data_IF_708053751864
#
_entry.id   IF_708053751864
#
_cell.length_a   1.000
_cell.length_b   1.000
_cell.length_c   1.000
_cell.angle_alpha   90.00
_cell.angle_beta   90.00
_cell.angle_gamma   90.00
#
_symmetry.space_group_name_H-M   'P 1'
#
loop_
_entity.id
_entity.type
_entity.pdbx_description
1 polymer ?
#
# COMPACT_ATOMS: atom_id res chain seq x y z
N UNK A 1 22.68 -3.74 17.98
CA UNK A 1 21.90 -3.03 17.85
C UNK A 1 21.82 -1.73 19.35
N UNK A 2 22.06 -0.82 18.88
CA UNK A 2 22.11 -0.04 19.94
C UNK A 2 20.26 0.48 20.31
N UNK A 3 20.50 0.23 21.96
CA UNK A 3 19.22 0.76 22.40
C UNK A 3 18.11 1.88 21.80
N UNK A 4 19.05 2.87 22.08
CA UNK A 4 18.37 4.22 21.58
C UNK A 4 18.06 3.72 19.72
N UNK A 5 18.38 2.87 19.03
CA UNK A 5 18.36 2.77 17.69
C UNK A 5 17.15 1.72 17.50
N UNK A 6 16.82 0.77 18.67
CA UNK A 6 15.50 -0.03 18.89
C UNK A 6 14.51 0.91 19.53
N UNK A 7 14.09 1.79 19.83
CA UNK A 7 13.28 2.77 20.61
C UNK A 7 12.75 3.73 19.47
N UNK A 8 13.87 4.20 18.83
CA UNK A 8 13.67 5.59 17.45
C UNK A 8 12.86 4.78 16.53
N UNK A 9 13.31 3.54 15.76
CA UNK A 9 12.65 2.34 15.06
C UNK A 9 10.95 1.84 15.42
N UNK A 10 11.64 1.94 16.70
CA UNK A 10 9.96 1.12 17.35
C UNK A 10 8.57 2.57 17.40
N UNK A 11 9.20 3.54 17.60
CA UNK A 11 8.81 4.78 17.53
C UNK A 11 7.67 4.98 16.06
N UNK A 12 8.68 4.83 15.16
CA UNK A 12 8.59 5.20 13.77
C UNK A 12 7.59 3.80 13.14
N UNK A 13 7.47 3.05 13.75
CA UNK A 13 6.65 1.53 13.73
C UNK A 13 5.21 1.65 13.99
N UNK A 14 5.21 2.10 15.46
CA UNK A 14 3.61 2.62 15.96
C UNK A 14 3.12 3.56 15.53
N UNK A 15 3.84 5.09 15.15
CA UNK A 15 3.57 5.75 14.47
C UNK A 15 2.66 6.13 13.15
N UNK A 16 3.72 5.26 12.18
CA UNK A 16 3.56 5.00 10.88
C UNK A 16 2.93 3.91 10.03
N UNK A 17 3.06 2.72 10.97
CA UNK A 17 2.84 1.67 10.37
C UNK A 17 1.31 1.36 9.27
N UNK A 18 0.78 1.75 10.11
CA UNK A 18 -0.90 2.34 9.37
C UNK A 18 -0.48 3.06 8.12
N UNK A 19 0.29 4.19 7.99
CA UNK A 19 0.30 4.83 6.46
C UNK A 19 0.93 4.36 5.62
N UNK A 20 2.41 3.24 6.22
CA UNK A 20 3.22 2.09 5.26
C UNK A 20 2.52 1.18 4.71
N UNK A 21 1.96 0.60 5.81
CA UNK A 21 0.93 -0.46 5.08
C UNK A 21 -0.49 -0.09 4.30
N UNK A 22 -0.74 1.11 4.17
CA UNK A 22 -1.68 1.52 3.25
C UNK A 22 -0.73 1.97 1.79
N UNK A 23 0.68 2.15 2.13
CA UNK A 23 1.54 2.45 0.94
C UNK A 23 1.53 1.19 0.29
N UNK A 24 1.90 -0.17 0.87
CA UNK A 24 2.31 -1.02 0.10
C UNK A 24 0.99 -1.84 -0.32
N UNK A 25 -0.48 -1.79 0.16
CA UNK A 25 -1.52 -2.49 -0.19
C UNK A 25 -1.89 -1.70 -1.31
N UNK A 26 -1.13 0.10 -1.44
CA UNK A 26 -2.08 0.86 -2.42
C UNK A 26 -0.85 -0.22 -3.84
N UNK A 27 0.24 -0.33 -3.87
CA UNK A 27 0.96 -1.22 -4.83
C UNK A 27 0.73 -2.46 -5.41
N UNK A 28 0.39 -3.04 -3.99
CA UNK A 28 0.72 -4.77 -4.11
C UNK A 28 -0.87 -5.59 -4.29
N UNK A 29 -1.73 -4.64 -3.64
CA UNK A 29 -3.34 -5.18 -3.48
C UNK A 29 -4.07 -6.30 -3.02
N UNK A 30 -2.45 -6.79 -2.04
CA UNK A 30 -3.19 -8.05 -1.20
C UNK A 30 -2.60 -7.93 0.55
N UNK A 31 -2.92 -7.63 1.34
CA UNK A 31 -3.12 -7.89 3.02
C UNK A 31 -1.93 -8.51 2.84
N UNK A 32 -1.96 -9.82 2.99
CA UNK A 32 -0.57 -10.68 3.44
C UNK A 32 0.58 -10.04 2.92
N UNK A 33 0.63 -9.73 1.56
CA UNK A 33 2.22 -9.28 1.27
C UNK A 33 2.09 -7.91 0.95
N UNK A 34 1.32 -7.09 1.35
CA UNK A 34 1.86 -5.30 1.79
C UNK A 34 1.95 -5.49 3.27
N UNK A 35 1.69 -6.30 4.18
CA UNK A 35 2.52 -6.41 5.69
C UNK A 35 3.88 -6.96 5.33
N UNK A 36 3.49 -8.13 4.62
CA UNK A 36 4.96 -8.49 4.31
C UNK A 36 6.22 -7.57 3.76
N UNK A 37 5.62 -6.76 2.82
CA UNK A 37 6.57 -5.95 2.47
C UNK A 37 6.91 -4.56 3.20
N UNK A 38 6.24 -4.44 4.46
CA UNK A 38 6.38 -3.15 5.80
C UNK A 38 7.35 -3.59 6.63
N UNK A 39 7.24 -5.35 7.12
CA UNK A 39 7.86 -5.71 8.10
C UNK A 39 9.40 -5.97 7.16
N UNK A 40 9.31 -6.56 5.97
CA UNK A 40 10.98 -6.59 5.54
C UNK A 40 11.81 -5.42 5.45
N UNK A 41 10.69 -4.09 5.38
CA UNK A 41 11.25 -2.52 5.37
C UNK A 41 11.78 -2.24 6.90
N UNK A 42 11.76 -2.67 7.59
CA UNK A 42 11.68 -2.61 9.21
C UNK A 42 13.00 -3.74 9.53
N UNK A 43 12.64 -4.61 8.82
CA UNK A 43 14.17 -5.53 9.02
C UNK A 43 15.23 -5.03 8.64
N UNK A 44 15.09 -4.16 7.13
CA UNK A 44 16.30 -3.27 6.43
C UNK A 44 16.55 -2.12 7.83
N UNK A 45 15.44 -1.19 8.02
CA UNK A 45 15.59 -0.15 8.87
C UNK A 45 16.63 -0.99 10.17
N UNK A 46 16.12 -1.86 10.60
CA UNK A 46 17.36 -2.58 11.69
C UNK A 46 18.54 -3.17 11.40
N UNK A 47 18.94 -3.55 10.22
CA UNK A 47 19.98 -3.69 9.67
C UNK A 47 20.96 -2.34 9.57
N UNK A 48 20.05 -1.10 9.50
CA UNK A 48 20.81 -0.28 8.62
C UNK A 48 20.56 1.13 9.00
N UNK A 49 20.62 0.74 10.84
CA UNK A 49 20.33 1.62 12.22
C UNK A 49 20.77 3.09 11.87
N UNK A 50 22.02 3.08 11.70
CA UNK A 50 22.56 4.07 11.31
C UNK A 50 22.58 4.97 10.82
N UNK A 51 21.99 4.67 9.13
CA UNK A 51 22.18 5.46 8.07
C UNK A 51 20.57 5.70 8.76
N UNK A 52 19.79 5.43 8.81
CA UNK A 52 18.21 5.85 9.14
C UNK A 52 18.66 6.68 10.43
N UNK A 53 19.30 6.56 11.08
CA UNK A 53 19.51 7.60 12.00
C UNK A 53 20.73 9.23 11.66
N UNK A 54 20.77 8.87 10.66
CA UNK A 54 21.67 10.17 10.19
C UNK A 54 20.86 10.18 9.04
N UNK A 55 19.76 9.91 8.65
CA UNK A 55 18.52 10.35 7.46
C UNK A 55 18.01 11.67 8.08
N UNK A 56 18.09 12.85 7.54
CA UNK A 56 17.72 14.14 7.56
C UNK A 56 15.65 13.71 7.56
N UNK A 57 15.56 12.96 6.59
CA UNK A 57 14.30 12.35 7.09
C UNK A 57 14.11 10.73 7.02
N UNK A 58 13.95 10.25 8.05
CA UNK A 58 14.31 8.85 8.47
C UNK A 58 12.48 8.42 8.17
N UNK A 59 11.41 9.04 7.90
CA UNK A 59 10.11 8.72 7.67
C UNK A 59 10.42 8.35 6.33
N UNK A 60 10.75 9.20 5.77
CA UNK A 60 10.93 9.16 3.89
C UNK A 60 11.94 8.24 3.49
N UNK A 61 12.99 7.86 4.21
CA UNK A 61 13.92 6.58 3.66
C UNK A 61 13.28 5.08 3.72
N UNK A 62 12.37 5.38 5.61
CA UNK A 62 11.34 3.68 5.27
C UNK A 62 10.33 3.68 4.10
N UNK A 63 9.40 4.86 4.03
CA UNK A 63 8.69 5.24 3.01
C UNK A 63 8.92 4.88 1.68
N UNK A 64 10.28 4.66 1.27
CA UNK A 64 11.19 4.65 -0.06
C UNK A 64 11.43 3.26 -0.05
N UNK A 65 12.04 2.25 1.19
CA UNK A 65 12.31 1.30 1.77
C UNK A 65 11.10 0.68 1.65
N UNK A 66 9.86 0.84 2.17
CA UNK A 66 8.58 0.04 1.68
C UNK A 66 8.15 0.06 0.17
N UNK A 67 8.38 0.93 -0.02
CA UNK A 67 8.34 1.00 -2.13
C UNK A 67 9.17 0.04 -2.16
N UNK A 68 10.33 0.01 -2.09
CA UNK A 68 10.97 -0.93 -2.95
C UNK A 68 10.84 -2.09 -2.94
N UNK A 69 10.85 -2.48 -1.78
CA UNK A 69 10.08 -4.20 -0.96
C UNK A 69 8.64 -4.49 -2.10
N UNK A 70 7.60 -3.41 -1.87
CA UNK A 70 6.75 -3.38 -2.13
C UNK A 70 6.69 -4.21 -3.86
N UNK A 71 7.26 -3.22 -4.60
CA UNK A 71 7.78 -2.93 -6.00
C UNK A 71 8.45 -4.03 -6.29
N UNK A 72 9.28 -4.88 -5.72
CA UNK A 72 10.24 -6.02 -5.12
C UNK A 72 8.95 -7.34 -5.56
N UNK A 73 8.02 -7.36 -4.66
CA UNK A 73 7.13 -8.15 -4.73
C UNK A 73 6.66 -8.16 -5.73
N UNK A 74 5.94 -7.44 -6.12
CA UNK A 74 4.85 -7.14 -7.01
C UNK A 74 5.62 -7.72 -8.82
N UNK A 75 7.04 -7.61 -8.37
CA UNK A 75 7.97 -7.84 -9.92
C UNK A 75 8.08 -9.26 -9.77
N UNK A 76 8.47 -10.31 -8.45
CA UNK A 76 8.45 -11.55 -8.19
C UNK A 76 6.94 -12.38 -8.74
N UNK A 77 6.23 -12.04 -8.54
CA UNK A 77 4.85 -12.25 -8.45
C UNK A 77 4.48 -12.60 -9.79
N UNK A 78 4.56 -11.07 -10.54
CA UNK A 78 4.89 -11.26 -12.12
C UNK A 78 5.78 -12.28 -12.77
N UNK A 79 6.51 -12.28 -12.12
CA UNK A 79 7.62 -13.69 -12.78
C UNK A 79 7.35 -14.85 -12.27
N UNK A 80 6.27 -15.28 -11.13
CA UNK A 80 5.91 -16.34 -10.76
C UNK A 80 4.63 -16.79 -11.56
N UNK A 81 3.57 -15.73 -11.82
CA UNK A 81 2.77 -15.60 -13.00
C UNK A 81 3.03 -16.07 -14.56
N UNK A 82 3.86 -15.48 -14.74
CA UNK A 82 4.12 -15.95 -15.94
C UNK A 82 4.62 -17.40 -16.22
N UNK A 83 5.54 -18.10 -14.88
CA UNK A 83 5.98 -19.10 -15.49
C UNK A 83 4.85 -20.13 -14.88
N UNK A 84 3.69 -19.75 -13.79
CA UNK A 84 2.51 -20.46 -14.06
C UNK A 84 1.67 -20.49 -14.78
N UNK A 85 1.56 -19.52 -15.81
CA UNK A 85 0.74 -19.51 -17.06
C UNK A 85 1.22 -20.37 -18.17
N UNK A 86 3.04 -20.51 -17.92
CA UNK A 86 3.52 -21.36 -19.03
C UNK A 86 3.29 -22.82 -18.46
N UNK A 87 3.11 -23.39 -17.47
CA UNK A 87 3.02 -24.23 -16.50
C UNK A 87 1.51 -24.47 -16.98
N UNK A 88 0.13 -23.68 -16.89
CA UNK A 88 -1.33 -23.81 -16.94
C UNK A 88 -1.64 -24.12 -18.09
N UNK A 89 -0.53 -24.06 -19.38
CA UNK A 89 -1.14 -24.36 -20.28
C UNK A 89 -0.98 -25.61 -20.91
N UNK A 90 -0.08 -26.70 -19.54
CA UNK A 90 -0.25 -27.77 -19.55
C UNK A 90 -1.15 -28.16 -18.32
N UNK A 91 -1.90 -27.82 -17.49
CA UNK A 91 -2.68 -28.33 -16.27
C UNK A 91 -3.79 -27.67 -16.00
N UNK A 92 -5.48 -28.40 -16.11
CA UNK A 92 -6.38 -28.05 -15.99
C UNK A 92 -6.74 -28.40 -14.75
N UNK A 93 -6.27 -27.53 -14.12
CA UNK A 93 -7.18 -27.69 -12.19
C UNK A 93 -6.46 -26.92 -11.09
N UNK A 94 -6.57 -25.33 -10.44
CA UNK A 94 -7.18 -25.63 -8.82
C UNK A 94 -7.43 -23.84 -9.42
N UNK A 95 -8.89 -23.14 -8.61
CA UNK A 95 -8.98 -22.32 -7.47
C UNK A 95 -8.23 -21.64 -6.93
N UNK A 96 -7.48 -20.94 -6.21
CA UNK A 96 -6.89 -20.05 -5.39
C UNK A 96 -8.02 -19.99 -4.16
N UNK A 97 -7.37 -20.52 -2.59
CA UNK A 97 -8.40 -20.37 -1.65
C UNK A 97 -7.47 -19.12 -0.84
N UNK A 98 -8.72 -18.46 -0.47
CA UNK A 98 -8.48 -17.26 0.64
C UNK A 98 -8.67 -17.43 1.88
N UNK A 99 -7.76 -17.12 3.11
CA UNK A 99 -8.06 -16.36 3.91
C UNK A 99 -7.09 -15.43 4.87
N UNK A 100 -7.71 -14.99 5.62
CA UNK A 100 -8.11 -14.27 6.81
C UNK A 100 -8.37 -12.81 6.91
N UNK A 101 -8.48 -11.90 7.88
CA UNK A 101 -10.05 -11.45 8.48
C UNK A 101 -9.70 -10.85 9.44
N UNK A 102 -9.99 -9.29 9.45
CA UNK A 102 -10.26 -8.34 10.40
C UNK A 102 -9.75 -6.88 9.70
N UNK A 103 -8.46 -6.91 8.95
CA UNK A 103 -8.56 -5.50 8.05
C UNK A 103 -9.37 -5.64 6.91
N UNK A 104 -9.75 -6.79 6.79
CA UNK A 104 -10.95 -7.01 5.72
C UNK A 104 -12.22 -6.44 5.80
N UNK A 105 -12.63 -6.10 7.06
CA UNK A 105 -13.78 -5.32 7.42
C UNK A 105 -13.57 -3.61 6.48
N UNK A 106 -12.29 -2.99 6.76
CA UNK A 106 -12.07 -1.47 6.57
C UNK A 106 -12.23 -0.91 5.21
N UNK A 107 -11.00 -2.68 4.37
CA UNK A 107 -11.45 -2.74 3.18
C UNK A 107 -12.53 -2.74 2.74
N UNK A 108 -13.54 -3.79 2.50
CA UNK A 108 -14.62 -4.35 2.05
C UNK A 108 -16.04 -3.09 2.37
N UNK A 109 -15.27 -2.34 3.69
CA UNK A 109 -16.37 -0.69 4.04
C UNK A 109 -16.12 0.27 2.65
N UNK A 110 -14.93 0.33 2.81
CA UNK A 110 -14.22 1.03 1.78
C UNK A 110 -14.48 1.26 0.29
N UNK A 111 -14.58 -0.10 -0.05
CA UNK A 111 -15.15 -0.82 -1.25
C UNK A 111 -16.61 -0.78 -1.60
N UNK A 112 -17.40 -0.71 -0.68
CA UNK A 112 -18.78 -0.78 -0.43
C UNK A 112 -19.00 0.69 -0.72
N UNK A 113 -18.57 1.69 -0.85
CA UNK A 113 -19.15 2.88 -0.58
C UNK A 113 -17.96 3.30 -2.09
N UNK A 114 -17.43 2.95 -2.12
CA UNK A 114 -16.44 3.34 -3.65
C UNK A 114 -16.26 2.48 -4.54
N UNK A 115 -15.97 2.42 -5.80
CA UNK A 115 -15.67 1.39 -6.49
C UNK A 115 -14.49 1.11 -6.56
N UNK A 116 -13.76 -0.32 -6.73
CA UNK A 116 -12.38 -0.50 -6.54
C UNK A 116 -11.26 0.20 -7.36
N UNK A 117 -11.58 0.53 -8.78
CA UNK A 117 -10.58 1.61 -9.39
C UNK A 117 -10.73 2.86 -8.64
N UNK A 118 -11.52 3.37 -7.91
CA UNK A 118 -12.15 4.73 -7.56
C UNK A 118 -11.06 4.82 -6.01
N UNK A 119 -11.20 3.59 -5.49
CA UNK A 119 -10.07 3.43 -4.28
C UNK A 119 -8.65 3.02 -4.51
N UNK A 120 -8.64 2.72 -5.70
CA UNK A 120 -7.00 2.28 -5.75
C UNK A 120 -6.52 3.70 -6.77
N UNK A 121 -7.27 4.66 -7.02
CA UNK A 121 -6.80 5.80 -7.38
C UNK A 121 -6.45 6.75 -6.47
N UNK A 122 -7.68 6.92 -5.52
CA UNK A 122 -7.72 7.39 -4.48
C UNK A 122 -6.13 7.14 -3.78
N UNK A 123 -5.50 5.68 -3.49
CA UNK A 123 -5.29 5.26 -2.38
C UNK A 123 -3.46 5.84 -3.07
N UNK A 124 -3.10 5.70 -4.66
CA UNK A 124 -2.31 6.08 -5.09
C UNK A 124 -1.84 7.51 -4.91
N UNK A 125 -2.89 8.66 -5.11
CA UNK A 125 -2.38 10.02 -5.05
C UNK A 125 -2.42 9.97 -3.38
N UNK A 126 -3.20 9.71 -2.72
CA UNK A 126 -3.02 10.23 -0.97
C UNK A 126 -1.71 9.74 -0.55
N UNK A 127 -1.31 8.27 -1.18
CA UNK A 127 0.56 7.72 -0.55
C UNK A 127 1.36 8.16 -1.58
N UNK A 128 0.90 9.60 -2.18
CA UNK A 128 2.22 9.90 -2.94
C UNK A 128 2.83 8.87 -4.03
N UNK A 129 2.49 8.16 -4.34
CA UNK A 129 2.78 6.61 -5.66
C UNK A 129 2.52 7.25 -6.88
N UNK A 130 1.43 7.94 -6.96
CA UNK A 130 1.29 8.86 -8.37
C UNK A 130 0.68 10.72 -7.80
N UNK A 131 1.03 10.98 -8.65
CA UNK A 131 0.48 12.31 -9.32
C UNK A 131 -0.71 12.93 -9.83
N UNK A 132 -1.61 13.73 -9.36
CA UNK A 132 -2.80 14.37 -9.98
C UNK A 132 -2.07 14.34 -11.53
N UNK A 133 -1.72 14.93 -12.13
CA UNK A 133 -1.11 14.89 -13.46
C UNK A 133 -0.56 13.51 -14.26
N UNK A 134 0.02 12.74 -13.45
CA UNK A 134 0.31 11.11 -14.02
C UNK A 134 -1.45 10.55 -14.03
N UNK A 135 -2.05 10.54 -12.96
CA UNK A 135 -2.95 9.82 -13.22
C UNK A 135 -4.16 10.75 -14.30
N UNK A 136 -4.07 12.13 -14.49
CA UNK A 136 -5.05 12.81 -14.91
C UNK A 136 -4.33 12.10 -17.03
N UNK A 137 -3.09 11.72 -16.90
CA UNK A 137 -2.33 11.83 -18.42
C UNK A 137 -2.77 10.13 -18.37
N UNK A 138 -2.88 8.89 -17.31
CA UNK A 138 -3.01 7.78 -17.43
C UNK A 138 -4.40 7.37 -17.65
N UNK A 139 -5.72 8.42 -17.30
CA UNK A 139 -7.00 8.08 -17.71
C UNK A 139 -7.55 8.99 -18.82
N UNK A 140 -6.60 10.03 -19.44
CA UNK A 140 -7.02 10.73 -20.48
C UNK A 140 -8.08 11.80 -20.19
N UNK A 141 -7.70 12.74 -18.79
CA UNK A 141 -9.01 13.04 -18.62
C UNK A 141 -8.23 14.80 -18.22
N UNK A 142 -9.15 15.62 -18.09
CA UNK A 142 -8.64 16.52 -17.68
C UNK A 142 -7.94 16.76 -16.57
N UNK A 143 -6.67 17.99 -16.08
CA UNK A 143 -6.28 17.92 -14.32
C UNK A 143 -7.77 18.65 -13.33
N UNK A 144 -8.85 19.45 -13.90
CA UNK A 144 -9.30 20.00 -12.86
C UNK A 144 -10.20 18.66 -12.99
N UNK A 145 -10.63 17.73 -13.69
CA UNK A 145 -11.41 16.77 -13.85
C UNK A 145 -11.28 15.61 -12.45
N UNK A 146 -9.87 15.42 -12.95
CA UNK A 146 -8.74 14.42 -11.76
C UNK A 146 -9.02 15.57 -11.16
N UNK A 147 -8.82 16.19 -10.34
CA UNK A 147 -8.92 17.01 -8.70
C UNK A 147 -10.33 16.85 -8.14
N UNK A 148 -11.33 17.20 -8.94
CA UNK A 148 -12.68 16.73 -8.31
C UNK A 148 -13.43 15.57 -8.47
N UNK A 149 -12.28 14.63 -9.14
CA UNK A 149 -12.76 13.00 -8.88
C UNK A 149 -12.31 12.49 -7.69
N UNK A 150 -11.21 12.98 -7.20
CA UNK A 150 -10.26 12.61 -6.10
C UNK A 150 -10.78 13.40 -4.99
N UNK A 151 -11.63 14.40 -4.94
CA UNK A 151 -12.33 15.21 -3.62
C UNK A 151 -13.61 14.33 -3.80
N UNK A 152 -14.58 14.14 -4.84
CA UNK A 152 -15.61 13.41 -4.39
C UNK A 152 -15.35 12.17 -3.73
N UNK A 153 -14.27 11.55 -4.11
CA UNK A 153 -14.06 10.10 -3.35
C UNK A 153 -13.81 10.33 -2.20
N UNK A 154 -12.75 11.37 -2.08
CA UNK A 154 -12.19 11.62 -0.49
C UNK A 154 -13.57 11.81 0.48
N UNK A 155 -14.81 12.79 -0.26
CA UNK A 155 -15.81 13.53 0.87
C UNK A 155 -16.48 11.88 0.98
N UNK A 156 -16.74 10.86 -0.14
CA UNK A 156 -17.43 9.93 0.36
C UNK A 156 -16.83 9.09 1.80
N UNK A 157 -15.39 8.56 1.64
CA UNK A 157 -14.79 8.36 2.22
C UNK A 157 -14.69 8.79 3.79
N UNK A 158 -14.68 10.00 3.70
CA UNK A 158 -14.80 10.49 4.77
C UNK A 158 -16.45 10.72 5.73
N UNK A 159 -16.82 10.95 4.82
CA UNK A 159 -18.82 10.65 5.47
C UNK A 159 -18.59 9.08 6.01
N UNK A 160 -18.64 8.15 5.17
CA UNK A 160 -18.88 6.82 5.60
C UNK A 160 -17.74 6.33 6.73
N UNK A 161 -16.60 7.00 6.94
CA UNK A 161 -15.44 6.22 7.97
C UNK A 161 -16.28 7.34 9.34
N UNK A 162 -16.84 8.25 9.46
CA UNK A 162 -17.28 9.04 10.15
C UNK A 162 -18.92 8.21 10.54
N UNK A 163 -19.51 8.12 10.14
CA UNK A 163 -20.54 6.88 10.21
C UNK A 163 -20.05 5.63 10.49
N UNK A 164 -18.71 4.97 10.39
CA UNK A 164 -18.81 3.91 10.94
C UNK A 164 -18.16 3.88 12.39
N UNK A 165 -17.38 5.47 12.71
CA UNK A 165 -17.07 5.58 14.52
C UNK A 165 -18.41 5.72 15.21
N UNK A 166 -19.40 6.39 14.53
CA UNK A 166 -20.53 6.32 15.38
C UNK A 166 -21.60 5.14 16.05
N UNK A 167 -21.22 4.11 15.01
CA UNK A 167 -21.59 2.70 15.36
C UNK A 167 -20.39 1.78 16.24
#
# INVERSE_FOLDING_TARGET
MDEIANRFIAEIYHTYYRKLYILAYSILGKQAEAEVAVQEAFVVACQQSEELMRSENPVGWIKSTVRHRALHILEDQKRTASLFMSLELLDHSKEPSCSDSSDSELAEFCQSVVTEDEFAFFLRIATGLSTFLEEARRQNIKLTTCYKRFERIRERLQQALSEFHKS
#
